data_IF_545142055005
#
_entry.id   IF_545142055005
#
_cell.length_a   1.000
_cell.length_b   1.000
_cell.length_c   1.000
_cell.angle_alpha   90.00
_cell.angle_beta   90.00
_cell.angle_gamma   90.00
#
_symmetry.space_group_name_H-M   'P 1'
#
loop_
_entity.id
_entity.type
_entity.pdbx_description
1 polymer ?
#
# COMPACT_ATOMS: atom_id res chain seq x y z
N UNK A 1 21.75 12.46 43.12
CA UNK A 1 20.34 12.05 42.24
C UNK A 1 20.54 13.09 41.68
N UNK A 2 20.69 12.81 40.25
CA UNK A 2 20.40 13.51 38.71
C UNK A 2 19.02 13.29 38.64
N UNK A 3 18.17 13.98 38.35
CA UNK A 3 16.93 14.58 37.37
C UNK A 3 17.41 14.13 35.92
N UNK A 4 17.18 12.92 35.42
CA UNK A 4 17.28 12.62 34.07
C UNK A 4 16.01 13.21 33.13
N UNK A 5 15.89 14.51 32.76
CA UNK A 5 15.75 14.99 32.07
C UNK A 5 15.22 14.47 30.68
N UNK A 6 14.56 13.19 30.44
CA UNK A 6 14.90 12.67 29.12
C UNK A 6 14.35 14.03 28.10
N UNK A 7 15.38 14.20 27.31
CA UNK A 7 15.30 14.95 25.99
C UNK A 7 13.99 14.02 25.06
N UNK A 8 12.97 15.16 25.12
CA UNK A 8 11.83 14.93 24.63
C UNK A 8 12.69 14.45 22.95
N UNK A 9 12.57 13.62 22.49
CA UNK A 9 12.74 12.91 21.08
C UNK A 9 12.34 13.66 19.99
N UNK A 10 13.22 14.44 19.27
CA UNK A 10 12.46 15.18 18.43
C UNK A 10 12.39 14.37 16.99
N UNK A 11 11.60 13.88 16.82
CA UNK A 11 10.95 13.01 15.38
C UNK A 11 11.00 13.91 14.33
N UNK A 12 12.50 13.69 13.37
CA UNK A 12 12.22 14.29 12.19
C UNK A 12 11.64 14.30 11.37
N UNK A 13 10.76 15.48 10.99
CA UNK A 13 9.35 15.34 10.07
C UNK A 13 9.79 16.22 8.77
N UNK A 14 9.33 15.70 7.38
CA UNK A 14 9.62 16.10 6.31
C UNK A 14 8.37 16.19 5.33
N UNK A 15 7.95 17.07 4.55
CA UNK A 15 6.88 17.13 3.67
C UNK A 15 7.32 16.87 1.99
N UNK A 16 7.54 15.89 1.90
CA UNK A 16 7.60 15.66 0.29
C UNK A 16 6.28 16.07 -0.80
N UNK A 17 4.94 15.81 -0.47
CA UNK A 17 4.18 16.35 -1.15
C UNK A 17 3.21 17.28 -0.16
N UNK A 18 2.56 18.59 -0.65
CA UNK A 18 1.94 19.35 -0.37
C UNK A 18 0.77 19.89 -1.75
N UNK A 19 -0.69 19.93 -0.92
CA UNK A 19 -1.50 20.08 -2.07
C UNK A 19 -1.73 21.34 -2.30
N UNK A 20 -2.43 21.67 -3.63
CA UNK A 20 -2.08 23.00 -4.30
C UNK A 20 -0.41 23.58 -4.67
N UNK A 21 0.57 22.36 -4.88
CA UNK A 21 1.73 22.67 -5.50
C UNK A 21 2.44 22.01 -6.37
N UNK A 22 2.93 22.13 -7.20
CA UNK A 22 3.87 21.36 -8.72
C UNK A 22 2.77 21.38 -9.25
N UNK A 23 1.86 22.05 -9.67
CA UNK A 23 0.51 21.25 -10.57
C UNK A 23 -0.50 20.76 -9.91
N UNK A 24 -0.66 20.54 -8.85
CA UNK A 24 -1.81 19.07 -8.60
C UNK A 24 -2.59 19.58 -7.38
N UNK A 25 -4.12 19.96 -7.36
CA UNK A 25 -4.91 20.00 -6.72
C UNK A 25 -4.38 19.39 -5.18
N UNK A 26 -4.42 17.85 -4.85
CA UNK A 26 -3.96 16.83 -4.23
C UNK A 26 -3.20 16.07 -4.48
N UNK A 27 -2.25 15.35 -3.45
CA UNK A 27 -1.21 14.35 -3.47
C UNK A 27 -2.35 13.52 -2.57
N UNK A 28 -2.18 12.07 -3.10
CA UNK A 28 -3.09 10.98 -2.45
C UNK A 28 -2.15 9.68 -2.52
N UNK A 29 -2.61 8.70 -1.49
CA UNK A 29 -2.41 6.91 -2.18
C UNK A 29 -0.54 6.97 -1.91
N UNK A 30 -0.07 7.35 -0.47
CA UNK A 30 1.41 6.96 -0.60
C UNK A 30 1.86 5.82 -0.98
N UNK A 31 3.10 5.83 -1.37
CA UNK A 31 3.79 4.65 -1.48
C UNK A 31 5.56 4.33 -0.97
N UNK A 32 6.39 3.96 -0.23
CA UNK A 32 7.57 3.84 0.10
C UNK A 32 8.66 2.96 -0.22
N UNK A 33 9.42 3.03 -0.64
CA UNK A 33 10.46 2.43 -0.41
C UNK A 33 11.59 2.46 -0.82
N UNK A 34 13.22 1.56 0.30
CA UNK A 34 14.73 2.26 0.06
C UNK A 34 15.25 1.43 -0.47
N UNK A 35 15.61 2.07 -1.76
CA UNK A 35 16.93 1.59 -2.46
C UNK A 35 18.13 0.56 -1.80
N UNK A 36 18.72 -0.02 -2.79
CA UNK A 36 20.14 -0.38 -2.20
C UNK A 36 20.99 0.46 -1.82
N UNK A 37 21.45 1.31 -2.89
CA UNK A 37 22.13 3.04 -2.63
C UNK A 37 21.99 3.38 -1.35
N UNK A 38 20.33 3.40 -0.59
CA UNK A 38 19.99 4.30 0.53
C UNK A 38 19.49 5.48 -0.07
N UNK A 39 18.77 5.63 -1.64
CA UNK A 39 17.82 6.26 -1.54
C UNK A 39 16.57 6.19 -1.23
N UNK A 40 15.31 7.53 -0.42
CA UNK A 40 14.19 7.17 -0.28
C UNK A 40 13.74 7.19 -1.36
N UNK A 41 12.54 6.64 -1.97
CA UNK A 41 11.59 6.79 -3.16
C UNK A 41 10.14 7.11 -2.69
N UNK A 42 9.83 8.14 -2.19
CA UNK A 42 8.52 8.40 -2.63
C UNK A 42 7.63 8.73 -3.61
N UNK A 43 6.41 7.60 -3.71
CA UNK A 43 5.68 7.69 -4.45
C UNK A 43 4.26 8.22 -4.12
N UNK A 44 3.36 9.07 -5.11
CA UNK A 44 2.11 9.05 -4.70
C UNK A 44 1.42 9.42 -5.99
N UNK A 45 -0.13 9.64 -5.72
CA UNK A 45 -0.88 10.15 -7.17
C UNK A 45 -1.01 11.46 -6.73
N UNK A 46 -0.23 12.42 -8.00
CA UNK A 46 -0.23 13.71 -8.33
C UNK A 46 -2.03 13.81 -8.77
N UNK A 47 -3.18 14.35 -8.26
CA UNK A 47 -4.54 14.64 -8.62
C UNK A 47 -4.45 16.00 -9.21
N UNK A 48 -4.69 16.28 -10.34
CA UNK A 48 -4.63 17.74 -10.85
C UNK A 48 -5.61 18.25 -10.59
N UNK A 49 -7.10 17.72 -10.93
CA UNK A 49 -8.11 18.57 -10.46
C UNK A 49 -8.62 18.58 -8.72
N UNK A 50 -8.90 17.70 -8.32
CA UNK A 50 -9.73 17.49 -7.19
C UNK A 50 -8.43 16.81 -6.27
N UNK A 51 -9.44 16.07 -5.57
CA UNK A 51 -9.16 14.71 -4.40
C UNK A 51 -10.17 13.64 -4.54
N UNK A 52 -10.52 13.49 -5.72
CA UNK A 52 -11.25 11.99 -6.43
C UNK A 52 -9.92 11.53 -6.49
N UNK A 53 -10.93 10.69 -6.79
CA UNK A 53 -10.26 8.91 -7.09
C UNK A 53 -10.23 8.65 -8.39
N UNK A 54 -10.68 9.79 -9.30
CA UNK A 54 -10.46 9.17 -10.90
C UNK A 54 -10.71 10.74 -11.21
N UNK A 55 -10.59 10.78 -12.84
CA UNK A 55 -10.08 12.16 -13.70
C UNK A 55 -8.65 11.90 -13.67
N UNK A 56 -8.12 13.05 -13.92
CA UNK A 56 -6.73 13.35 -14.50
C UNK A 56 -5.64 13.66 -13.32
N UNK A 57 -4.90 11.69 -13.01
CA UNK A 57 -4.38 11.24 -11.94
C UNK A 57 -3.10 11.02 -12.89
N UNK A 58 -1.65 11.53 -12.19
CA UNK A 58 -0.46 10.57 -12.63
C UNK A 58 0.16 9.95 -11.40
N UNK A 59 1.32 9.16 -11.19
CA UNK A 59 1.91 8.73 -10.43
C UNK A 59 3.02 9.28 -10.63
N UNK A 60 3.46 10.01 -9.03
CA UNK A 60 4.81 11.04 -9.08
C UNK A 60 5.56 10.32 -8.22
N UNK A 61 6.60 11.07 -8.06
CA UNK A 61 7.93 10.43 -7.25
C UNK A 61 8.78 11.57 -6.49
N UNK A 62 9.39 11.44 -5.82
CA UNK A 62 10.36 12.29 -5.21
C UNK A 62 11.10 11.61 -4.42
N UNK A 63 12.23 11.67 -4.54
CA UNK A 63 13.44 10.86 -4.16
C UNK A 63 14.36 11.98 -2.99
N UNK A 64 15.08 10.98 -2.31
CA UNK A 64 15.53 11.43 -0.90
C UNK A 64 17.02 10.81 -0.79
N UNK A 65 18.04 11.61 -0.78
CA UNK A 65 19.02 10.74 -0.66
C UNK A 65 20.00 10.88 1.25
N UNK A 66 19.04 11.72 1.67
CA UNK A 66 19.37 11.62 2.83
C UNK A 66 18.09 11.17 4.33
N UNK A 67 17.79 10.32 3.19
CA UNK A 67 16.67 8.91 4.68
C UNK A 67 15.50 9.88 4.51
N UNK A 68 15.33 10.70 3.70
CA UNK A 68 13.84 11.48 4.23
C UNK A 68 13.80 12.70 4.78
N UNK A 69 15.29 13.31 5.13
CA UNK A 69 14.93 14.41 5.56
C UNK A 69 14.82 15.50 4.63
N UNK A 70 15.62 15.55 3.16
CA UNK A 70 15.24 16.76 2.27
C UNK A 70 14.87 15.82 0.90
N UNK A 71 14.13 16.38 -0.23
CA UNK A 71 13.51 16.12 -0.99
C UNK A 71 14.05 16.60 -2.27
N UNK A 72 13.96 15.61 -3.76
CA UNK A 72 14.83 16.14 -4.93
C UNK A 72 13.12 16.92 -5.22
N UNK A 73 13.07 17.34 -6.74
CA UNK A 73 12.02 18.03 -7.17
C UNK A 73 11.54 16.61 -7.96
N UNK A 74 9.98 17.10 -8.15
CA UNK A 74 8.46 16.19 -8.36
C UNK A 74 9.09 15.66 -9.96
N UNK A 75 9.21 13.91 -9.97
CA UNK A 75 9.08 13.58 -11.01
C UNK A 75 7.39 12.70 -11.28
N UNK A 76 7.39 12.86 -13.07
CA UNK A 76 5.85 12.07 -13.14
C UNK A 76 6.43 10.88 -14.01
N UNK A 77 6.37 9.56 -13.21
CA UNK A 77 6.63 7.99 -13.62
C UNK A 77 5.59 7.80 -13.88
N UNK A 78 4.11 7.49 -14.23
CA UNK A 78 3.13 7.23 -15.03
C UNK A 78 2.32 7.84 -15.17
N UNK A 79 1.43 7.94 -16.18
CA UNK A 79 0.56 8.81 -17.60
C UNK A 79 -0.18 7.82 -17.98
N UNK A 80 -1.67 8.50 -17.84
CA UNK A 80 -2.44 8.16 -18.78
C UNK A 80 -3.11 9.26 -19.29
N UNK A 81 -2.71 9.97 -20.52
CA UNK A 81 -3.51 11.09 -21.01
C UNK A 81 -3.98 11.49 -19.84
N UNK A 82 -5.73 11.97 -19.98
CA UNK A 82 -6.36 12.79 -18.98
C UNK A 82 -6.69 11.84 -17.95
N UNK A 83 -6.15 10.62 -18.03
CA UNK A 83 -7.22 9.75 -17.03
C UNK A 83 -6.30 8.98 -16.28
N UNK A 84 -6.54 8.46 -15.73
CA UNK A 84 -6.19 7.89 -14.29
C UNK A 84 -4.56 7.10 -14.13
N UNK A 85 -3.52 7.19 -14.12
CA UNK A 85 -2.71 6.31 -13.14
C UNK A 85 -2.52 6.51 -11.80
N UNK A 86 -2.78 5.47 -10.98
CA UNK A 86 -3.13 5.37 -9.37
C UNK A 86 -2.33 3.70 -9.18
N UNK A 87 -2.78 3.97 -7.39
CA UNK A 87 -2.19 2.78 -6.44
C UNK A 87 -1.17 2.39 -7.00
N UNK A 88 0.06 2.69 -6.94
CA UNK A 88 1.74 2.20 -6.92
C UNK A 88 1.86 1.50 -5.77
N UNK A 89 2.29 0.20 -6.37
CA UNK A 89 2.70 -0.84 -5.58
C UNK A 89 4.06 -1.02 -6.22
N UNK A 90 4.78 -0.60 -5.45
CA UNK A 90 6.52 -0.37 -5.71
C UNK A 90 7.22 -1.41 -4.78
N UNK A 91 8.13 -2.46 -5.72
CA UNK A 91 8.99 -3.52 -4.85
C UNK A 91 10.35 -2.50 -5.54
N UNK A 92 11.78 -2.81 -4.64
CA UNK A 92 13.11 -3.40 -4.68
C UNK A 92 13.50 -4.75 -4.76
N UNK A 93 13.93 -5.09 -5.69
CA UNK A 93 14.31 -6.40 -6.23
C UNK A 93 15.79 -7.04 -5.37
N UNK A 94 16.24 -8.03 -4.39
CA UNK A 94 16.99 -8.48 -3.49
C UNK A 94 17.92 -9.54 -4.48
N UNK A 95 18.67 -9.59 -5.00
CA UNK A 95 19.26 -10.76 -5.37
C UNK A 95 19.11 -10.80 -6.86
N UNK A 96 19.69 -12.01 -7.90
CA UNK A 96 19.58 -12.30 -9.48
C UNK A 96 20.13 -11.39 -9.96
N UNK A 97 19.63 -11.30 -11.06
CA UNK A 97 19.88 -10.42 -12.25
C UNK A 97 19.42 -9.50 -12.64
N UNK A 98 18.57 -9.00 -12.15
CA UNK A 98 18.07 -7.36 -11.56
C UNK A 98 18.10 -7.16 -10.21
N UNK A 99 19.45 -7.35 -9.47
CA UNK A 99 19.30 -7.07 -8.27
C UNK A 99 19.67 -5.52 -8.26
N UNK A 100 18.77 -4.73 -7.12
CA UNK A 100 18.47 -3.51 -7.01
C UNK A 100 17.57 -2.25 -8.01
N UNK A 101 17.18 -3.18 -9.16
CA UNK A 101 15.27 -2.76 -9.65
C UNK A 101 14.49 -2.76 -8.76
N UNK A 102 13.68 -1.31 -9.08
CA UNK A 102 12.82 -0.87 -8.73
C UNK A 102 11.38 -1.36 -9.56
N UNK A 103 11.19 -2.41 -9.59
CA UNK A 103 9.53 -2.72 -10.25
C UNK A 103 8.40 -1.58 -9.36
N UNK A 104 7.49 -1.44 -10.38
CA UNK A 104 5.92 -0.16 -10.05
C UNK A 104 4.99 -1.20 -10.91
N UNK A 105 3.96 -1.90 -10.19
CA UNK A 105 3.31 -2.22 -10.60
C UNK A 105 1.91 -0.98 -10.68
N UNK A 106 1.25 -0.77 -11.41
CA UNK A 106 0.07 0.04 -11.21
C UNK A 106 -0.93 0.11 -11.81
N UNK A 107 -2.33 0.59 -11.73
CA UNK A 107 -3.34 0.49 -12.60
C UNK A 107 -3.53 1.60 -13.78
N UNK A 108 -4.02 1.92 -14.44
CA UNK A 108 -4.83 2.89 -15.29
C UNK A 108 -6.32 2.41 -15.53
N UNK A 109 -6.83 3.82 -15.83
CA UNK A 109 -8.41 4.02 -16.50
C UNK A 109 -8.68 5.12 -17.28
N UNK A 110 -9.73 5.09 -17.88
CA UNK A 110 -10.26 6.10 -18.37
C UNK A 110 -10.91 7.17 -17.29
N UNK A 111 -10.30 8.76 -18.03
CA UNK A 111 -11.18 9.68 -16.70
C UNK A 111 -12.33 9.77 -15.83
N UNK A 112 -13.53 8.96 -17.21
CA UNK A 112 -14.62 9.38 -16.83
C UNK A 112 -14.98 8.07 -16.12
N UNK A 113 -13.84 7.10 -15.60
CA UNK A 113 -13.88 5.51 -15.18
C UNK A 113 -13.89 5.28 -13.74
N UNK A 114 -14.95 6.22 -12.80
CA UNK A 114 -15.56 6.13 -11.49
C UNK A 114 -15.55 4.65 -11.23
N UNK A 115 -15.33 4.65 -10.15
CA UNK A 115 -15.29 3.25 -9.13
C UNK A 115 -16.87 2.93 -8.96
N UNK A 116 -17.71 3.80 -8.68
CA UNK A 116 -19.29 3.18 -8.73
C UNK A 116 -19.58 2.98 -9.98
N UNK A 117 -19.22 3.68 -11.33
CA UNK A 117 -19.39 2.83 -12.66
C UNK A 117 -18.85 1.63 -12.84
N UNK A 118 -18.03 1.65 -12.75
CA UNK A 118 -16.80 0.14 -13.15
C UNK A 118 -17.59 -0.52 -12.66
N UNK A 119 -18.03 -0.69 -10.84
CA UNK A 119 -18.50 -1.90 -10.17
C UNK A 119 -20.00 -2.09 -10.46
N UNK A 120 -20.29 -0.90 -11.10
CA UNK A 120 -22.43 -1.22 -11.94
C UNK A 120 -22.06 -1.67 -13.34
N UNK A 121 -20.63 -2.12 -14.27
CA UNK A 121 -20.47 -2.80 -15.10
C UNK A 121 -20.85 -1.79 -16.27
N UNK A 122 -20.52 -0.42 -16.06
CA UNK A 122 -20.99 0.94 -17.19
C UNK A 122 -20.05 1.04 -17.61
N UNK A 123 -18.80 0.75 -17.51
CA UNK A 123 -17.53 1.15 -18.17
C UNK A 123 -16.84 -0.09 -19.09
N UNK A 124 -16.42 -0.10 -20.55
CA UNK A 124 -15.83 -1.24 -21.06
C UNK A 124 -14.80 -1.78 -20.25
N UNK A 125 -14.01 -2.83 -20.74
CA UNK A 125 -12.99 -3.10 -20.29
C UNK A 125 -11.38 -2.37 -20.80
N UNK A 126 -11.66 -1.85 -21.60
CA UNK A 126 -10.86 -1.26 -22.24
C UNK A 126 -10.68 0.22 -21.47
N UNK A 127 -11.25 0.64 -21.16
CA UNK A 127 -11.56 2.18 -20.22
C UNK A 127 -11.66 1.88 -18.88
N UNK A 128 -12.04 0.55 -18.43
CA UNK A 128 -11.96 0.30 -16.79
C UNK A 128 -10.40 -0.06 -16.51
N UNK A 129 -10.67 -0.72 -14.99
CA UNK A 129 -9.07 -0.88 -14.31
C UNK A 129 -8.34 -1.50 -15.41
N UNK A 130 -7.10 -1.33 -16.05
CA UNK A 130 -5.79 -2.70 -16.05
C UNK A 130 -4.69 -1.93 -15.49
N UNK A 131 -4.05 -3.65 -15.51
CA UNK A 131 -2.46 -3.42 -14.82
C UNK A 131 -1.17 -2.83 -15.60
N UNK A 132 -0.30 -2.38 -15.33
CA UNK A 132 0.39 -1.94 -15.69
C UNK A 132 2.11 -2.17 -14.68
N UNK A 133 2.92 -2.34 -15.70
CA UNK A 133 4.54 -2.77 -15.17
C UNK A 133 5.27 -1.39 -15.76
N UNK A 134 6.04 -1.08 -14.96
CA UNK A 134 7.29 -0.03 -15.05
C UNK A 134 8.53 -0.25 -14.04
N UNK A 135 9.23 0.03 -14.67
CA UNK A 135 10.91 -0.35 -13.44
C UNK A 135 11.78 0.70 -13.59
N UNK A 136 12.77 0.83 -12.90
CA UNK A 136 13.86 1.52 -13.04
C UNK A 136 15.29 0.88 -12.47
N UNK A 137 16.53 1.09 -13.24
CA UNK A 137 17.37 0.25 -12.61
C UNK A 137 18.51 1.28 -12.21
N UNK A 138 18.18 2.36 -12.08
CA UNK A 138 19.41 3.54 -11.91
C UNK A 138 17.96 4.54 -10.03
N UNK A 139 17.58 3.79 -9.51
CA UNK A 139 17.25 4.59 -8.33
C UNK A 139 16.30 5.52 -8.33
N UNK A 140 15.17 5.14 -9.47
CA UNK A 140 14.24 5.82 -10.02
C UNK A 140 14.33 7.31 -10.63
N UNK A 141 15.96 7.31 -10.93
CA UNK A 141 16.22 8.73 -11.64
C UNK A 141 15.54 8.42 -13.20
N UNK A 142 15.51 7.26 -13.75
CA UNK A 142 14.87 7.14 -14.68
C UNK A 142 13.84 5.88 -14.95
N UNK A 143 12.78 5.66 -15.75
CA UNK A 143 11.67 4.68 -15.70
C UNK A 143 11.60 4.48 -17.23
N UNK A 144 11.10 2.89 -17.60
CA UNK A 144 11.04 1.89 -18.64
C UNK A 144 9.89 2.79 -19.25
N UNK A 145 9.10 2.26 -20.43
CA UNK A 145 7.90 2.64 -20.66
C UNK A 145 7.22 1.41 -20.18
N UNK A 146 6.18 1.76 -19.91
CA UNK A 146 5.26 0.98 -19.16
C UNK A 146 4.56 -0.19 -20.18
N UNK A 147 5.10 -1.40 -19.47
CA UNK A 147 3.90 -2.65 -19.69
C UNK A 147 2.82 -3.12 -19.13
N UNK A 148 1.68 -3.23 -20.19
CA UNK A 148 0.31 -3.79 -19.87
C UNK A 148 0.61 -5.10 -19.63
N UNK A 149 0.25 -5.54 -18.41
CA UNK A 149 -0.12 -7.29 -17.55
C UNK A 149 -1.18 -7.62 -17.36
N UNK A 150 -2.56 -7.27 -17.66
CA UNK A 150 -3.82 -7.31 -17.66
C UNK A 150 -3.85 -8.39 -17.69
N UNK A 151 -3.48 -9.12 -18.60
CA UNK A 151 -4.02 -10.36 -19.32
C UNK A 151 -3.81 -11.26 -18.48
N UNK A 152 -2.69 -11.08 -17.55
CA UNK A 152 -2.01 -12.85 -16.73
C UNK A 152 -2.14 -12.16 -15.25
N UNK A 153 -3.46 -10.66 -15.22
CA UNK A 153 -3.34 -10.30 -13.62
C UNK A 153 -4.70 -9.78 -12.76
N UNK A 154 -5.23 -9.93 -14.19
CA UNK A 154 -6.94 -9.93 -13.55
C UNK A 154 -7.75 -10.84 -14.87
N UNK A 155 -9.17 -11.46 -14.02
CA UNK A 155 -9.76 -11.93 -14.65
C UNK A 155 -10.86 -11.20 -15.35
N UNK A 156 -11.49 -12.10 -16.65
CA UNK A 156 -12.00 -11.34 -17.22
C UNK A 156 -13.54 -10.64 -16.78
N UNK A 157 -14.05 -11.91 -16.03
CA UNK A 157 -15.16 -11.02 -14.70
C UNK A 157 -15.17 -10.16 -14.16
N UNK A 158 -13.88 -9.74 -13.11
CA UNK A 158 -13.28 -8.72 -12.61
C UNK A 158 -13.38 -7.05 -12.44
N UNK A 159 -14.88 -6.62 -12.41
CA UNK A 159 -14.91 -5.51 -12.93
C UNK A 159 -14.14 -3.94 -12.06
N UNK A 160 -14.10 -3.93 -10.29
CA UNK A 160 -13.33 -3.18 -9.98
C UNK A 160 -11.63 -3.86 -9.97
N UNK A 161 -10.85 -2.74 -9.79
CA UNK A 161 -9.32 -3.38 -9.28
C UNK A 161 -8.36 -2.25 -8.99
N UNK A 162 -7.67 -2.95 -7.58
CA UNK A 162 -6.62 -1.92 -7.58
C UNK A 162 -5.33 -3.02 -6.98
N UNK A 163 -4.30 -2.29 -7.47
CA UNK A 163 -2.69 -2.65 -6.32
C UNK A 163 -2.56 -2.47 -4.95
N UNK A 164 -2.42 -3.04 -4.34
CA UNK A 164 -2.31 -2.37 -2.62
C UNK A 164 -2.88 -1.51 -2.35
N UNK A 165 -2.72 -0.24 -2.30
CA UNK A 165 -1.39 0.05 -2.70
C UNK A 165 -0.37 0.46 -0.85
N UNK A 166 0.73 0.79 -1.23
CA UNK A 166 1.97 0.91 -0.71
C UNK A 166 2.64 0.00 -0.60
N UNK A 167 3.61 -0.03 -0.53
CA UNK A 167 5.17 -0.98 -0.56
C UNK A 167 4.81 -2.49 -0.59
N UNK A 168 5.24 -3.22 -1.98
CA UNK A 168 4.73 -4.81 -2.53
C UNK A 168 6.31 -5.44 -2.06
N UNK A 169 6.28 -6.63 -2.05
CA UNK A 169 7.42 -7.27 -1.04
C UNK A 169 7.42 -8.01 -2.21
N UNK A 170 9.55 -8.81 -2.35
CA UNK A 170 9.82 -9.93 -2.47
C UNK A 170 10.17 -10.84 -1.56
N UNK A 171 10.07 -11.97 -1.56
CA UNK A 171 10.26 -12.87 -0.77
C UNK A 171 11.77 -13.45 -0.55
N UNK A 172 12.14 -13.33 0.87
CA UNK A 172 13.50 -13.48 1.13
C UNK A 172 13.82 -15.18 2.21
N UNK A 173 12.71 -15.14 2.54
CA UNK A 173 13.13 -17.04 3.02
C UNK A 173 12.24 -17.72 2.39
N UNK A 174 12.54 -19.14 2.71
CA UNK A 174 11.67 -20.75 2.50
C UNK A 174 12.08 -20.44 1.02
N UNK A 175 10.74 -21.47 0.40
CA UNK A 175 11.23 -22.14 -0.55
C UNK A 175 10.65 -21.36 -1.88
N UNK A 176 9.92 -20.49 -1.53
CA UNK A 176 9.77 -19.25 -2.49
C UNK A 176 10.48 -18.03 -2.59
N UNK A 177 11.68 -17.96 -2.03
CA UNK A 177 12.17 -16.97 -2.34
C UNK A 177 12.58 -16.45 -3.39
N UNK A 178 12.72 -15.28 -3.54
CA UNK A 178 12.83 -14.20 -4.48
C UNK A 178 11.15 -14.03 -5.54
N UNK A 179 10.16 -14.81 -4.96
CA UNK A 179 9.26 -14.30 -5.62
C UNK A 179 8.43 -13.00 -5.19
N UNK A 180 8.20 -12.49 -5.84
CA UNK A 180 7.50 -11.12 -5.98
C UNK A 180 5.79 -11.57 -5.48
N UNK A 181 5.23 -10.54 -4.28
CA UNK A 181 4.14 -10.70 -4.11
C UNK A 181 3.36 -9.28 -3.85
N UNK A 182 2.42 -8.89 -4.65
CA UNK A 182 1.96 -7.63 -4.74
C UNK A 182 0.20 -7.75 -4.37
N UNK A 183 -0.16 -7.41 -3.15
CA UNK A 183 -1.91 -7.84 -2.96
C UNK A 183 -2.66 -6.86 -3.91
N UNK A 184 -3.49 -7.12 -4.15
CA UNK A 184 -4.75 -6.54 -4.71
C UNK A 184 -6.10 -6.89 -4.01
N UNK A 185 -6.89 -6.18 -5.00
CA UNK A 185 -8.75 -5.89 -4.77
C UNK A 185 -8.87 -5.94 -5.98
N UNK A 186 -10.52 -6.69 -6.30
CA UNK A 186 -11.29 -6.66 -7.00
C UNK A 186 -12.28 -6.35 -6.71
N UNK A 187 -13.63 -6.34 -7.35
CA UNK A 187 -15.18 -6.53 -7.76
C UNK A 187 -15.66 -7.45 -8.50
N UNK A 188 -16.52 -8.15 -7.52
CA UNK A 188 -17.34 -9.16 -8.73
C UNK A 188 -18.77 -7.83 -9.51
N UNK A 189 -19.32 -8.95 -10.59
CA UNK A 189 -20.51 -8.57 -10.96
C UNK A 189 -21.66 -9.14 -9.87
N UNK A 190 -22.86 -8.58 -9.70
CA UNK A 190 -24.01 -8.77 -9.01
C UNK A 190 -24.28 -10.43 -9.02
N UNK A 191 -24.99 -10.94 -8.23
CA UNK A 191 -25.40 -12.31 -8.23
C UNK A 191 -27.01 -12.36 -7.53
N UNK A 192 -26.77 -11.47 -6.78
CA UNK A 192 -28.32 -11.14 -5.76
C UNK A 192 -29.19 -10.36 -6.77
N UNK A 193 -30.55 -10.59 -7.13
CA UNK A 193 -31.86 -9.83 -7.63
C UNK A 193 -31.87 -8.56 -7.03
N UNK A 194 -31.70 -7.46 -7.50
CA UNK A 194 -31.85 -6.27 -7.10
C UNK A 194 -30.72 -5.56 -7.02
N UNK A 195 -29.45 -5.82 -6.66
CA UNK A 195 -28.05 -5.37 -6.39
C UNK A 195 -27.29 -5.01 -7.64
N UNK A 196 -26.63 -3.63 -7.53
CA UNK A 196 -26.18 -3.11 -8.40
C UNK A 196 -24.20 -3.14 -8.84
N UNK A 197 -23.79 -4.09 -7.59
CA UNK A 197 -22.18 -4.10 -7.67
C UNK A 197 -21.48 -3.47 -7.23
N UNK A 198 -22.57 -2.38 -6.63
CA UNK A 198 -21.41 -1.49 -5.31
C UNK A 198 -21.50 -1.80 -4.22
N UNK A 199 -22.12 -2.94 -3.56
CA UNK A 199 -22.19 -3.65 -2.42
C UNK A 199 -20.81 -4.17 -1.85
N UNK A 200 -20.41 -4.21 -1.12
CA UNK A 200 -19.47 -4.26 -0.18
C UNK A 200 -19.18 -6.18 -0.35
N UNK A 201 -20.18 -6.56 -0.49
CA UNK A 201 -19.88 -8.44 -1.05
C UNK A 201 -19.85 -8.90 -2.04
N UNK A 202 -19.60 -7.82 -2.58
CA UNK A 202 -18.81 -8.04 -4.38
C UNK A 202 -17.47 -7.84 -3.97
N UNK A 203 -16.99 -7.43 -3.20
CA UNK A 203 -15.72 -7.17 -2.86
C UNK A 203 -14.67 -8.09 -2.62
N UNK A 204 -13.80 -8.53 -3.34
CA UNK A 204 -12.66 -9.22 -3.09
C UNK A 204 -11.31 -9.16 -3.41
N UNK A 205 -10.08 -9.80 -2.85
CA UNK A 205 -8.90 -10.14 -2.87
C UNK A 205 -7.63 -11.14 -3.66
N UNK A 206 -7.26 -10.41 -3.72
CA UNK A 206 -6.18 -11.01 -4.62
C UNK A 206 -4.56 -11.11 -4.20
N UNK A 207 -3.76 -11.97 -4.63
CA UNK A 207 -2.18 -10.99 -5.31
C UNK A 207 -1.81 -11.57 -6.70
N UNK A 208 -0.91 -10.66 -6.78
CA UNK A 208 -0.05 -11.10 -7.72
C UNK A 208 1.47 -11.56 -7.44
N UNK A 209 1.82 -12.92 -8.12
CA UNK A 209 2.85 -13.44 -8.53
C UNK A 209 3.95 -13.47 -9.36
N UNK A 210 5.24 -13.26 -8.89
CA UNK A 210 6.23 -13.45 -9.99
C UNK A 210 7.26 -14.04 -9.69
N UNK A 211 7.83 -15.12 -10.01
CA UNK A 211 8.95 -16.11 -10.00
C UNK A 211 10.15 -16.35 -10.56
N UNK A 212 10.47 -14.55 -11.62
CA UNK A 212 11.41 -14.26 -12.48
C UNK A 212 11.29 -12.87 -12.53
N UNK A 213 11.30 -12.19 -11.73
CA UNK A 213 12.09 -10.63 -11.53
C UNK A 213 10.87 -10.06 -12.26
N UNK A 214 9.76 -9.88 -12.24
CA UNK A 214 8.55 -9.50 -12.80
C UNK A 214 8.70 -9.69 -14.41
N UNK A 215 9.61 -10.29 -15.09
CA UNK A 215 9.21 -10.94 -16.24
C UNK A 215 7.74 -11.86 -16.66
N UNK A 216 7.26 -11.98 -15.81
CA UNK A 216 6.15 -12.95 -15.78
C UNK A 216 4.98 -13.27 -14.67
N UNK A 217 3.68 -12.83 -14.68
CA UNK A 217 2.73 -12.69 -13.55
C UNK A 217 1.88 -13.59 -13.91
N UNK A 218 1.15 -13.79 -12.61
CA UNK A 218 0.31 -14.87 -12.14
C UNK A 218 -0.65 -14.29 -11.04
N UNK A 219 -2.09 -14.61 -10.76
CA UNK A 219 -2.77 -14.36 -9.91
C UNK A 219 -2.75 -15.70 -8.58
N UNK A 220 -1.91 -15.34 -8.09
CA UNK A 220 -2.04 -16.11 -6.47
C UNK A 220 -3.34 -16.20 -5.89
N UNK A 221 -3.27 -16.22 -4.51
CA UNK A 221 -5.00 -16.34 -4.10
C UNK A 221 -6.03 -15.62 -4.59
N UNK A 222 -7.15 -16.00 -3.92
CA UNK A 222 -7.89 -15.26 -4.76
C UNK A 222 -9.07 -15.39 -3.38
N UNK A 223 -9.93 -14.87 -2.45
CA UNK A 223 -10.97 -14.36 -1.47
C UNK A 223 -12.13 -13.47 -2.21
N UNK A 224 -12.98 -14.73 -2.68
CA UNK A 224 -13.89 -13.53 -2.81
C UNK A 224 -15.54 -13.47 -1.80
N UNK A 225 -14.50 -13.55 -0.44
CA UNK A 225 -15.63 -12.94 0.87
C UNK A 225 -17.01 -14.64 0.88
N UNK A 226 -16.24 -15.69 0.29
CA UNK A 226 -16.73 -16.95 1.00
C UNK A 226 -17.81 -17.17 1.49
N UNK A 227 -17.87 -16.73 2.68
CA UNK A 227 -18.19 -16.75 3.98
C UNK A 227 -19.21 -15.34 4.53
N UNK A 228 -18.71 -14.04 3.91
CA UNK A 228 -19.41 -12.93 4.07
C UNK A 228 -19.13 -12.40 5.58
N UNK A 229 -18.18 -12.87 5.89
CA UNK A 229 -17.21 -12.39 7.33
C UNK A 229 -16.76 -11.27 6.70
N UNK A 230 -16.01 -10.66 5.67
CA UNK A 230 -14.95 -9.22 5.24
C UNK A 230 -15.03 -9.38 3.98
N UNK A 231 -14.90 -7.95 3.58
CA UNK A 231 -15.62 -7.36 2.31
C UNK A 231 -13.66 -6.70 2.34
N UNK A 232 -12.81 -7.61 1.42
CA UNK A 232 -11.48 -7.94 0.86
C UNK A 232 -11.55 -6.53 0.42
N UNK A 233 -10.32 -5.58 0.59
CA UNK A 233 -10.50 -4.32 -0.10
C UNK A 233 -8.82 -3.93 0.03
N UNK A 234 -8.48 -3.00 -0.04
CA UNK A 234 -6.88 -2.49 0.24
C UNK A 234 -6.22 -3.84 0.66
N UNK A 235 -4.77 -4.22 0.61
CA UNK A 235 -4.48 -5.44 1.16
C UNK A 235 -2.71 -4.74 1.32
N UNK A 236 -2.61 -5.24 2.28
CA UNK A 236 -1.00 -4.67 2.43
C UNK A 236 -0.46 -5.78 3.08
N UNK A 237 1.14 -6.59 3.13
CA UNK A 237 1.34 -7.79 3.72
C UNK A 237 3.07 -7.49 3.85
N UNK A 238 3.21 -8.54 4.67
CA UNK A 238 5.13 -8.98 5.28
C UNK A 238 5.53 -10.36 4.95
N UNK A 239 6.63 -10.49 4.55
CA UNK A 239 6.91 -11.87 5.04
C UNK A 239 6.95 -11.94 6.20
N UNK A 240 7.13 -13.50 7.16
CA UNK A 240 7.36 -13.47 8.68
C UNK A 240 8.84 -14.52 8.43
N UNK A 241 9.66 -14.46 9.50
CA UNK A 241 10.79 -15.02 9.60
C UNK A 241 10.57 -16.61 9.32
N UNK A 242 9.94 -17.62 9.63
CA UNK A 242 9.09 -18.61 9.21
C UNK A 242 9.06 -18.94 7.90
N UNK A 243 8.81 -18.31 6.65
CA UNK A 243 8.27 -17.81 5.51
C UNK A 243 7.10 -17.86 4.92
N UNK A 244 6.14 -17.23 6.37
CA UNK A 244 4.51 -17.16 5.91
C UNK A 244 4.51 -15.76 5.40
N UNK A 245 3.69 -15.97 4.81
CA UNK A 245 3.05 -14.01 4.38
C UNK A 245 2.08 -13.78 5.51
N UNK A 246 2.36 -12.63 5.67
CA UNK A 246 0.99 -11.88 6.53
C UNK A 246 0.48 -11.01 5.80
N UNK A 247 -0.87 -10.95 5.40
CA UNK A 247 -1.65 -10.59 4.49
C UNK A 247 -3.17 -9.49 5.67
N UNK A 248 -2.90 -8.41 5.86
CA UNK A 248 -3.63 -7.47 6.47
C UNK A 248 -4.78 -6.30 5.13
N UNK A 249 -6.05 -6.48 5.26
CA UNK A 249 -6.74 -6.03 4.77
C UNK A 249 -7.68 -4.94 5.17
N UNK A 250 -8.22 -4.11 4.22
CA UNK A 250 -9.48 -3.32 4.65
C UNK A 250 -10.56 -3.82 4.80
N UNK A 251 -11.07 -3.56 5.58
CA UNK A 251 -13.14 -3.82 5.54
C UNK A 251 -13.90 -3.17 5.84
N UNK A 252 -15.15 -3.09 5.30
CA UNK A 252 -16.20 -2.19 5.75
C UNK A 252 -16.92 -3.25 6.51
N UNK A 253 -17.13 -4.61 6.36
CA UNK A 253 -18.00 -5.78 6.93
C UNK A 253 -18.19 -5.64 8.04
N UNK A 254 -16.92 -5.06 9.41
CA UNK A 254 -16.49 -5.06 10.71
C UNK A 254 -16.82 -3.89 11.27
N UNK A 255 -17.65 -3.05 11.14
CA UNK A 255 -17.75 -1.34 11.55
C UNK A 255 -18.27 -1.46 12.78
N UNK A 256 -18.13 -0.64 13.31
CA UNK A 256 -16.96 -0.16 13.60
C UNK A 256 -15.55 -0.81 13.28
N UNK A 257 -14.80 0.11 12.75
CA UNK A 257 -13.28 -0.24 12.33
C UNK A 257 -12.49 -1.38 13.27
N UNK A 258 -12.56 -2.58 12.46
CA UNK A 258 -11.34 -3.42 12.75
C UNK A 258 -10.77 -3.91 11.64
N UNK A 259 -9.10 -3.57 11.41
CA UNK A 259 -8.52 -4.65 10.01
C UNK A 259 -9.25 -5.91 10.02
N UNK A 260 -9.11 -6.68 8.59
CA UNK A 260 -8.38 -8.46 8.96
C UNK A 260 -7.70 -8.53 8.47
N UNK A 261 -7.71 -9.80 8.75
CA UNK A 261 -6.00 -10.63 7.93
C UNK A 261 -5.96 -12.02 7.79
N UNK A 262 -5.16 -12.78 6.93
CA UNK A 262 -4.74 -13.69 6.91
C UNK A 262 -3.41 -14.34 6.75
N UNK A 263 -3.13 -15.33 6.92
CA UNK A 263 -1.67 -15.91 6.67
C UNK A 263 -1.94 -16.87 5.15
N UNK A 264 -0.31 -16.96 4.64
CA UNK A 264 0.22 -18.07 3.81
C UNK A 264 0.98 -18.68 3.58
N UNK A 265 1.10 -20.56 4.27
CA UNK A 265 1.96 -20.98 4.11
C UNK A 265 2.89 -21.58 2.43
N UNK A 266 2.27 -20.71 1.14
CA UNK A 266 3.08 -21.28 0.07
C UNK A 266 3.42 -19.95 -0.46
N UNK A 267 3.75 -18.95 0.13
CA UNK A 267 4.27 -17.27 -0.93
C UNK A 267 3.09 -17.14 -1.17
N UNK A 268 2.11 -16.86 -1.21
CA UNK A 268 0.86 -16.18 -1.52
C UNK A 268 0.12 -16.74 -2.22
N UNK A 269 0.34 -18.36 -2.49
CA UNK A 269 -0.41 -19.07 -3.98
C UNK A 269 -1.59 -19.08 -3.19
N UNK A 270 -1.54 -19.61 -1.66
CA UNK A 270 -3.18 -19.65 -1.20
C UNK A 270 -3.32 -19.02 0.15
N UNK A 271 -4.37 -18.87 0.62
CA UNK A 271 -4.76 -18.69 1.94
C UNK A 271 -4.56 -19.81 2.74
N UNK A 272 -3.81 -19.57 3.93
CA UNK A 272 -4.05 -20.81 4.92
C UNK A 272 -5.35 -21.19 5.45
N UNK A 273 -6.21 -19.80 5.86
CA UNK A 273 -7.93 -19.26 6.16
C UNK A 273 -8.10 -18.35 5.55
N UNK A 274 -9.44 -18.19 5.24
CA UNK A 274 -9.70 -17.22 4.81
C UNK A 274 -9.70 -15.71 5.54
N UNK A 275 -9.63 -14.92 5.17
CA UNK A 275 -9.58 -13.41 6.01
C UNK A 275 -10.48 -13.56 7.05
N UNK A 276 -10.36 -12.82 7.79
CA UNK A 276 -10.70 -12.30 9.34
C UNK A 276 -10.57 -11.69 10.09
N UNK A 277 -11.41 -10.81 10.77
CA UNK A 277 -11.76 -10.11 11.31
C UNK A 277 -10.59 -10.03 12.58
N UNK A 278 -9.55 -9.00 12.73
CA UNK A 278 -8.23 -8.34 13.84
C UNK A 278 -8.89 -7.34 15.01
N UNK A 279 -9.37 -8.25 16.02
CA UNK A 279 -9.96 -7.06 17.27
C UNK A 279 -8.82 -6.47 17.75
N UNK A 280 -6.93 -6.96 17.76
CA UNK A 280 -6.19 -5.83 18.28
C UNK A 280 -6.09 -4.71 17.06
N UNK A 281 -6.63 -4.55 15.93
CA UNK A 281 -6.09 -3.50 15.23
C UNK A 281 -7.51 -2.93 14.76
N UNK A 282 -7.75 -1.75 15.95
CA UNK A 282 -8.71 -1.23 15.40
C UNK A 282 -8.43 0.13 14.51
N UNK A 283 -9.24 0.60 13.21
CA UNK A 283 -9.04 1.20 12.14
C UNK A 283 -10.14 1.87 11.80
N UNK A 284 -10.24 2.97 10.76
CA UNK A 284 -11.36 3.02 10.09
C UNK A 284 -11.28 2.45 8.72
N UNK A 285 -12.20 2.97 8.17
CA UNK A 285 -12.47 2.13 6.41
C UNK A 285 -11.17 2.79 5.64
N UNK A 286 -9.86 2.20 5.91
CA UNK A 286 -8.89 3.03 4.96
C UNK A 286 -7.51 1.95 5.00
N UNK A 287 -6.91 2.55 4.07
CA UNK A 287 -5.74 1.70 3.69
C UNK A 287 -4.56 2.11 4.73
N UNK A 288 -3.84 1.04 5.36
CA UNK A 288 -2.97 0.93 6.12
C UNK A 288 -1.21 -0.31 5.80
N UNK A 289 -0.77 0.26 6.37
CA UNK A 289 0.83 -0.80 6.00
C UNK A 289 0.87 -1.75 7.08
N UNK A 290 1.82 -2.61 6.73
CA UNK A 290 2.82 -4.02 7.47
C UNK A 290 4.27 -3.48 7.35
N UNK A 291 4.78 -3.91 8.07
CA UNK A 291 6.02 -4.25 7.99
C UNK A 291 7.16 -5.10 8.29
N UNK A 292 7.74 -5.52 8.44
CA UNK A 292 8.24 -6.43 8.98
C UNK A 292 10.00 -6.21 9.89
N UNK A 293 10.37 -6.45 10.55
CA UNK A 293 11.80 -5.24 10.90
C UNK A 293 12.99 -6.43 10.53
N UNK A 294 12.39 -7.49 10.61
CA UNK A 294 13.99 -8.90 10.56
C UNK A 294 14.37 -9.18 11.98
N UNK A 295 15.32 -7.83 12.15
CA UNK A 295 15.51 -7.77 13.42
C UNK A 295 15.25 -6.77 14.49
N UNK A 296 14.42 -6.45 15.98
CA UNK A 296 14.47 -8.06 16.42
C UNK A 296 12.70 -8.24 15.59
N UNK A 297 12.71 -9.55 15.88
CA UNK A 297 11.45 -10.06 14.87
C UNK A 297 10.34 -9.70 15.78
N UNK A 298 10.17 -8.52 14.60
CA UNK A 298 8.54 -7.48 14.95
C UNK A 298 7.89 -7.26 13.34
N UNK A 299 6.90 -7.50 13.91
CA UNK A 299 5.58 -6.94 12.78
C UNK A 299 4.61 -5.59 13.05
N UNK A 300 5.38 -4.56 12.45
CA UNK A 300 4.95 -3.03 12.51
C UNK A 300 3.58 -3.14 11.80
N UNK A 301 2.41 -2.26 12.09
CA UNK A 301 1.41 -1.90 11.67
C UNK A 301 1.21 -0.14 11.46
N UNK A 302 0.71 0.53 10.51
CA UNK A 302 1.07 1.71 10.70
C UNK A 302 -0.61 1.77 9.95
N UNK A 303 -1.28 3.07 10.64
CA UNK A 303 -2.68 3.24 10.83
C UNK A 303 -3.53 3.97 11.40
N UNK A 304 -4.55 5.15 11.00
CA UNK A 304 -5.37 5.75 12.39
C UNK A 304 -6.21 4.64 12.84
N UNK A 305 -5.82 5.15 14.11
CA UNK A 305 -6.41 4.67 15.29
C UNK A 305 -7.50 4.97 15.90
N UNK A 306 -8.04 5.87 15.39
CA UNK A 306 -10.10 6.12 15.45
C UNK A 306 -10.64 5.22 15.07
N UNK A 307 -11.75 4.31 15.41
CA UNK A 307 -12.71 3.54 14.50
C UNK A 307 -13.43 4.39 13.16
N UNK A 308 -13.90 5.27 13.72
CA UNK A 308 -14.99 6.29 12.92
C UNK A 308 -14.34 6.70 12.03
N UNK A 309 -12.83 7.62 12.18
CA UNK A 309 -12.31 8.50 11.55
C UNK A 309 -11.17 8.54 10.69
N UNK A 310 -11.02 9.05 10.50
CA UNK A 310 -9.32 9.05 9.75
C UNK A 310 -8.60 9.85 10.63
N UNK A 311 -8.46 9.86 12.00
CA UNK A 311 -7.52 10.45 12.82
C UNK A 311 -6.68 9.41 13.39
N UNK A 312 -5.56 10.30 14.09
CA UNK A 312 -4.48 9.84 15.48
C UNK A 312 -3.81 8.30 14.46
N UNK A 313 -3.25 9.20 13.67
CA UNK A 313 -1.71 7.93 13.15
C UNK A 313 -0.68 7.46 14.20
N UNK A 314 -1.47 5.89 14.11
CA UNK A 314 -0.55 5.26 15.35
C UNK A 314 0.41 3.91 14.92
N UNK A 315 1.59 3.57 14.91
CA UNK A 315 2.29 2.41 14.89
C UNK A 315 1.47 1.89 15.50
N UNK A 316 1.85 0.59 15.71
CA UNK A 316 1.57 -0.86 16.19
C UNK A 316 2.34 -1.77 16.09
N UNK A 317 2.71 -2.65 17.05
CA UNK A 317 3.57 -3.81 17.01
C UNK A 317 3.28 -5.24 17.50
N UNK A 318 3.81 -6.02 16.96
CA UNK A 318 3.18 -7.40 16.84
C UNK A 318 4.18 -8.19 17.25
N UNK A 319 4.26 -9.04 18.16
CA UNK A 319 5.80 -10.13 18.06
C UNK A 319 5.52 -11.71 18.17
N UNK A 320 4.44 -11.93 17.57
CA UNK A 320 3.94 -13.13 17.44
C UNK A 320 3.13 -13.19 16.01
N UNK A 321 3.82 -13.14 15.05
CA UNK A 321 3.47 -12.83 13.59
C UNK A 321 2.32 -12.29 13.34
N UNK A 322 1.58 -11.10 13.77
CA UNK A 322 0.24 -10.65 13.91
C UNK A 322 -1.15 -11.30 14.74
N UNK A 323 -0.76 -12.20 15.62
CA UNK A 323 -1.55 -12.80 16.23
C UNK A 323 -2.17 -12.00 17.56
N UNK A 324 -1.38 -10.92 18.14
CA UNK A 324 -1.70 -9.77 19.05
C UNK A 324 -0.74 -8.79 19.02
N UNK A 325 -1.82 -7.70 18.91
CA UNK A 325 -0.97 -6.06 18.78
C UNK A 325 -1.08 -5.31 19.90
N UNK A 326 -0.03 -4.51 19.99
CA UNK A 326 -0.04 -3.03 20.89
C UNK A 326 0.03 -1.62 20.40
N UNK A 327 -0.15 -0.97 20.72
CA UNK A 327 -0.19 0.85 20.60
C UNK A 327 1.92 0.69 20.93
N UNK A 328 2.71 1.18 19.85
CA UNK A 328 3.86 1.59 20.68
C UNK A 328 4.46 2.73 20.29
N UNK A 329 3.43 3.29 19.06
CA UNK A 329 3.40 4.85 19.23
C UNK A 329 2.42 5.54 18.48
N UNK A 330 2.11 6.98 19.37
CA UNK A 330 1.21 7.64 18.38
C UNK A 330 1.94 8.99 17.82
N UNK A 331 1.67 8.90 16.48
CA UNK A 331 2.38 10.09 16.12
C UNK A 331 2.25 11.08 16.58
N UNK A 332 0.58 11.93 16.07
CA UNK A 332 -0.30 12.92 16.85
C UNK A 332 -1.46 12.91 16.58
N UNK A 333 -2.30 13.35 17.07
CA UNK A 333 -3.69 13.44 17.31
C UNK A 333 -4.62 14.37 16.17
N UNK A 334 -3.84 14.67 14.98
CA UNK A 334 -3.98 15.23 14.08
C UNK A 334 -5.22 14.29 12.92
N UNK A 335 -6.31 15.10 11.67
CA UNK A 335 -6.30 14.04 10.47
C UNK A 335 -5.26 13.37 10.04
N UNK A 336 -5.29 11.98 9.83
CA UNK A 336 -4.58 11.40 9.14
C UNK A 336 -5.34 10.21 8.11
N UNK A 337 -4.87 9.76 7.03
CA UNK A 337 -5.47 8.44 6.04
C UNK A 337 -4.56 7.48 5.58
N UNK A 338 -4.19 7.48 4.65
CA UNK A 338 -3.34 6.62 4.17
C UNK A 338 -1.84 6.45 4.49
N UNK A 339 -0.98 5.65 5.14
CA UNK A 339 -0.14 5.33 5.29
C UNK A 339 0.85 4.28 4.58
N UNK A 340 2.10 4.42 4.64
CA UNK A 340 3.09 3.39 4.05
C UNK A 340 4.34 3.46 5.13
N UNK A 341 5.19 2.20 5.41
CA UNK A 341 5.96 1.90 6.51
C UNK A 341 7.17 1.63 5.58
N UNK A 342 8.53 2.15 5.93
CA UNK A 342 9.74 1.44 5.22
C UNK A 342 11.25 1.60 6.25
N UNK A 343 11.75 0.21 6.28
CA UNK A 343 12.92 0.21 7.15
C UNK A 343 14.02 1.04 6.45
N UNK A 344 14.68 1.97 6.79
CA UNK A 344 15.92 2.87 6.72
C UNK A 344 17.30 2.12 6.96
N UNK A 345 17.13 1.99 8.15
CA UNK A 345 18.20 0.99 8.59
C UNK A 345 18.04 0.54 10.20
N UNK A 346 18.75 -0.13 10.65
CA UNK A 346 18.50 -1.00 12.15
C UNK A 346 17.96 -0.25 13.04
N UNK A 347 18.14 1.33 13.21
CA UNK A 347 17.15 2.24 14.31
C UNK A 347 16.83 2.95 14.16
N UNK A 348 16.03 2.86 12.46
CA UNK A 348 15.06 4.10 12.01
C UNK A 348 14.08 3.41 11.26
N UNK A 349 12.58 3.64 11.18
CA UNK A 349 11.67 3.38 10.43
C UNK A 349 11.29 4.78 9.86
N UNK A 350 10.61 4.72 8.77
CA UNK A 350 10.26 6.04 7.98
C UNK A 350 8.81 5.62 7.46
N UNK A 351 8.58 6.43 7.93
CA UNK A 351 6.60 6.59 7.95
C UNK A 351 5.80 7.89 6.79
N UNK A 352 5.36 7.57 5.45
CA UNK A 352 5.37 7.84 4.75
C UNK A 352 3.40 8.14 5.23
N UNK A 353 2.76 9.50 5.38
CA UNK A 353 1.73 9.25 5.60
C UNK A 353 0.68 10.85 5.10
N UNK A 354 -0.41 10.40 4.96
CA UNK A 354 -1.56 11.73 4.70
C UNK A 354 -1.97 12.00 5.90
N UNK A 355 -1.66 13.71 5.95
CA UNK A 355 -1.98 14.48 7.46
C UNK A 355 -2.11 16.31 6.73
N UNK A 356 -3.01 16.20 7.66
CA UNK A 356 -2.46 17.96 8.08
C UNK A 356 -3.72 18.94 9.00
N UNK A 357 -3.84 19.72 9.52
CA UNK A 357 -4.39 20.47 10.46
C UNK A 357 -5.88 20.34 10.55
N UNK A 358 -6.54 20.39 9.59
CA UNK A 358 -8.06 20.27 9.16
C UNK A 358 -8.58 19.45 7.98
N UNK A 359 -7.36 18.71 7.83
CA UNK A 359 -7.87 17.76 6.36
C UNK A 359 -6.76 16.54 6.32
N UNK A 360 -7.15 15.24 6.18
CA UNK A 360 -5.49 14.17 6.12
C UNK A 360 -5.23 14.52 4.47
N UNK A 361 -5.53 15.33 3.48
CA UNK A 361 -5.69 15.35 2.62
C UNK A 361 -4.43 17.38 2.08
N UNK A 362 -4.10 17.47 3.10
CA UNK A 362 -3.22 19.03 3.11
C UNK A 362 -2.00 18.46 2.45
N UNK A 363 -1.24 17.21 3.14
CA UNK A 363 0.24 16.85 2.98
C UNK A 363 0.21 15.57 2.73
N UNK A 364 1.26 14.83 1.82
CA UNK A 364 1.90 13.72 2.65
C UNK A 364 2.99 13.65 3.14
N UNK A 365 3.32 13.63 3.87
CA UNK A 365 4.09 13.88 5.24
C UNK A 365 5.21 12.71 5.74
N UNK A 366 6.58 12.84 5.88
CA UNK A 366 7.39 11.50 6.34
C UNK A 366 8.00 11.84 7.24
N UNK A 367 8.10 10.62 8.43
CA UNK A 367 8.61 10.83 9.70
C UNK A 367 9.85 10.05 9.75
N UNK A 368 10.11 10.01 10.47
CA UNK A 368 11.20 9.07 10.83
C UNK A 368 11.07 8.77 12.21
N UNK A 369 11.25 7.62 12.48
CA UNK A 369 10.78 6.69 14.03
C UNK A 369 12.34 5.90 14.49
N UNK A 370 12.75 6.17 15.52
CA UNK A 370 13.34 5.49 16.21
C UNK A 370 12.84 3.86 16.18
N UNK A 371 13.28 2.58 16.02
CA UNK A 371 13.10 1.28 16.21
C UNK A 371 12.80 1.12 17.89
N UNK A 372 13.89 1.88 18.76
CA UNK A 372 13.90 1.33 20.25
C UNK A 372 12.79 2.06 20.73
N UNK A 373 11.51 3.00 20.12
CA UNK A 373 10.47 3.66 20.75
C UNK A 373 9.14 2.50 20.18
N UNK A 374 9.21 1.37 19.41
CA UNK A 374 8.69 0.44 18.34
C UNK A 374 8.73 -0.52 19.12
N UNK A 375 9.33 -0.90 19.24
CA UNK A 375 9.58 -2.58 19.59
C UNK A 375 10.41 -2.78 21.39
#
# INVERSE_FOLDING_TARGET
>A
MAVDTGAARSYEVSVPFRAGTEGYASYRIPAVVLTHDGTVLAFAEGRVNSSADDGHIHLVLKRSADGGRTWGALQVVARNGDGTAGNPAPVVLDGGPDDGRVLLVHVRSAASATEDRIRRGEVSAADGRRVWLTYSDDDGVSWSEAREITASTKRPEWRWYATTPGHALQLRYGPHAGRIVIPGNHSLPPSVPGDNGTEGRYNGGHDLLSDDDGATWRIGYVDDNPDGYVNVNETTAAQLPDGRVYFNTRTDATAPGTRADAHSGDGGATLDLPFRPQAGLVAPVVECSVLHLGEPDALLFSGPADPAYRALMTVRTSFDGGVTWRPSHTVNGLPAAYSDLVRLDDATVGLLYETGDFSAYSTITFRRIPTEGLV
#
